data_IF_039848278445
#
_entry.id   IF_039848278445
#
_cell.length_a   1.000
_cell.length_b   1.000
_cell.length_c   1.000
_cell.angle_alpha   90.00
_cell.angle_beta   90.00
_cell.angle_gamma   90.00
#
_symmetry.space_group_name_H-M   'P 1'
#
loop_
_entity.id
_entity.type
_entity.pdbx_description
1 polymer ?
#
# COMPACT_ATOMS: atom_id res chain seq x y z
N UNK A 1 10.87 32.41 6.44
CA UNK A 1 10.13 31.54 5.54
C UNK A 1 8.65 31.74 5.28
N UNK A 2 8.99 31.56 3.78
CA UNK A 2 7.99 32.10 2.94
C UNK A 2 6.55 31.16 2.75
N UNK A 3 5.79 31.93 3.31
CA UNK A 3 4.42 31.10 3.19
C UNK A 3 4.05 30.36 2.48
N UNK A 4 3.92 29.00 2.80
CA UNK A 4 3.19 27.90 1.41
C UNK A 4 2.47 28.37 0.78
N UNK A 5 2.11 27.94 -0.34
CA UNK A 5 1.17 28.88 -1.11
C UNK A 5 -0.51 27.99 -1.00
N UNK A 6 -1.75 28.89 -0.60
CA UNK A 6 -2.87 28.39 -0.14
C UNK A 6 -2.90 26.71 -1.27
N UNK A 7 -2.74 26.60 -2.44
CA UNK A 7 -2.47 25.44 -3.50
C UNK A 7 -2.28 24.42 -2.63
N UNK A 8 -0.93 24.42 -2.15
CA UNK A 8 -0.38 23.42 -1.49
C UNK A 8 -0.51 22.93 0.13
N UNK A 9 -1.51 23.52 0.72
CA UNK A 9 -1.71 23.72 2.22
C UNK A 9 -2.61 22.47 2.22
N UNK A 10 -3.10 21.25 1.46
CA UNK A 10 -3.28 20.11 1.81
C UNK A 10 -2.15 19.11 1.43
N UNK A 11 -0.95 19.58 0.94
CA UNK A 11 0.19 18.59 1.39
C UNK A 11 0.69 18.85 2.57
N UNK A 12 0.43 17.86 3.06
CA UNK A 12 1.60 18.04 4.66
C UNK A 12 2.28 17.28 4.93
N UNK A 13 3.77 17.40 5.20
CA UNK A 13 5.34 17.42 4.93
C UNK A 13 5.24 15.83 5.00
N UNK A 14 4.19 15.12 5.48
CA UNK A 14 4.16 14.11 6.47
C UNK A 14 3.85 12.70 5.10
N UNK A 15 2.61 13.68 3.99
CA UNK A 15 2.72 12.47 3.33
C UNK A 15 3.46 11.73 1.90
N UNK A 16 4.88 12.57 2.36
CA UNK A 16 6.26 12.28 1.73
C UNK A 16 6.97 11.25 2.11
N UNK A 17 6.46 11.17 3.45
CA UNK A 17 6.70 10.12 3.92
C UNK A 17 6.49 8.49 4.65
N UNK A 18 4.71 9.16 4.16
CA UNK A 18 4.08 7.81 3.74
C UNK A 18 4.51 7.20 2.44
N UNK A 19 4.65 7.67 1.26
CA UNK A 19 4.73 7.33 -0.25
C UNK A 19 6.58 7.03 0.15
N UNK A 20 6.90 7.74 0.37
CA UNK A 20 8.32 7.11 0.46
C UNK A 20 8.82 5.75 1.46
N UNK A 21 7.56 5.28 2.35
CA UNK A 21 7.69 4.25 3.33
C UNK A 21 7.00 3.07 1.92
N UNK A 22 5.93 3.42 1.46
CA UNK A 22 4.85 2.78 0.34
C UNK A 22 5.55 2.68 -1.18
N UNK A 23 6.76 3.26 -1.64
CA UNK A 23 7.25 2.87 -2.58
C UNK A 23 8.93 1.79 -2.15
N UNK A 24 9.06 1.90 -0.61
CA UNK A 24 10.19 1.12 -0.32
C UNK A 24 9.56 -0.12 -0.12
N UNK A 25 8.39 -0.25 0.28
CA UNK A 25 7.69 -1.98 0.60
C UNK A 25 7.38 -2.34 -0.66
N UNK A 26 7.25 -1.55 -1.60
CA UNK A 26 7.08 -1.84 -2.86
C UNK A 26 8.27 -2.72 -3.82
N UNK A 27 9.86 -1.83 -3.22
CA UNK A 27 10.78 -2.67 -3.72
C UNK A 27 11.14 -3.61 -3.24
N UNK A 28 10.87 -3.71 -2.17
CA UNK A 28 11.07 -5.44 -1.36
C UNK A 28 10.24 -5.82 -1.85
N UNK A 29 9.32 -5.84 -1.84
CA UNK A 29 8.27 -7.33 -2.85
C UNK A 29 8.15 -7.27 -4.39
N UNK A 30 9.29 -6.67 -4.63
CA UNK A 30 9.65 -6.75 -5.99
C UNK A 30 10.53 -7.39 -6.15
N UNK A 31 12.09 -7.38 -4.87
CA UNK A 31 13.11 -8.06 -4.84
C UNK A 31 12.42 -9.52 -4.39
N UNK A 32 11.56 -9.39 -3.45
CA UNK A 32 11.53 -10.97 -2.66
C UNK A 32 10.71 -12.11 -3.71
N UNK A 33 10.04 -11.19 -4.98
CA UNK A 33 9.56 -12.17 -6.01
C UNK A 33 10.71 -12.63 -7.18
N UNK A 34 11.79 -11.40 -7.21
CA UNK A 34 12.64 -11.97 -7.96
C UNK A 34 13.85 -13.01 -6.95
N UNK A 35 13.67 -13.14 -5.79
CA UNK A 35 14.62 -14.23 -5.30
C UNK A 35 13.63 -15.32 -5.35
N UNK A 36 12.29 -15.12 -5.42
CA UNK A 36 11.69 -16.74 -5.68
C UNK A 36 11.69 -17.59 -6.74
N UNK A 37 12.15 -16.54 -7.74
CA UNK A 37 12.38 -16.31 -9.07
C UNK A 37 13.84 -17.26 -9.71
N UNK A 38 14.41 -17.40 -8.21
CA UNK A 38 16.13 -17.81 -8.48
C UNK A 38 16.78 -16.87 -9.27
N UNK A 39 16.75 -15.26 -9.68
CA UNK A 39 17.21 -14.64 -10.07
C UNK A 39 18.45 -14.37 -9.24
N UNK A 40 19.78 -14.28 -9.70
CA UNK A 40 21.28 -14.33 -9.66
C UNK A 40 21.04 -12.78 -8.95
N UNK A 41 21.53 -12.79 -7.46
CA UNK A 41 21.79 -11.46 -6.45
C UNK A 41 20.81 -10.89 -6.06
N UNK A 42 19.33 -11.58 -5.80
CA UNK A 42 18.28 -11.11 -4.85
C UNK A 42 17.94 -11.85 -3.72
N UNK A 43 18.47 -11.11 -2.49
CA UNK A 43 17.88 -11.90 -1.64
C UNK A 43 16.85 -12.10 -0.60
N UNK A 44 16.03 -13.18 -0.20
CA UNK A 44 14.57 -12.34 0.39
C UNK A 44 14.70 -11.87 1.32
N UNK A 45 14.38 -10.35 1.83
CA UNK A 45 14.04 -9.65 2.61
C UNK A 45 12.97 -9.84 3.67
N UNK A 46 13.06 -10.12 5.06
CA UNK A 46 12.39 -10.87 5.81
C UNK A 46 11.75 -9.45 6.51
N UNK A 47 10.29 -9.56 7.16
CA UNK A 47 9.73 -8.37 7.62
C UNK A 47 10.43 -7.72 8.20
N UNK A 48 11.23 -8.93 9.74
CA UNK A 48 12.11 -8.18 10.49
C UNK A 48 13.32 -6.94 9.87
N UNK A 49 13.89 -7.45 8.58
CA UNK A 49 14.76 -6.98 8.23
C UNK A 49 14.35 -5.62 7.49
N UNK A 50 13.02 -5.53 6.63
CA UNK A 50 12.43 -4.23 6.32
C UNK A 50 12.12 -3.39 7.26
N UNK A 51 11.72 -3.84 8.57
CA UNK A 51 11.48 -3.52 9.62
C UNK A 51 12.82 -2.26 10.39
N UNK A 52 13.99 -3.07 10.43
CA UNK A 52 15.78 -2.53 10.69
C UNK A 52 16.29 -1.66 9.65
N UNK A 53 15.62 -1.73 8.43
CA UNK A 53 15.60 -1.09 7.54
C UNK A 53 14.94 0.42 7.37
N UNK A 54 13.80 0.13 7.49
CA UNK A 54 12.93 1.59 7.82
C UNK A 54 13.36 2.05 8.85
N UNK A 55 13.64 1.04 10.08
CA UNK A 55 14.40 2.13 11.52
C UNK A 55 15.59 2.74 11.22
N UNK A 56 16.02 2.03 10.45
CA UNK A 56 17.47 3.48 10.46
C UNK A 56 17.22 4.56 9.13
N UNK A 57 16.96 4.21 8.45
CA UNK A 57 16.70 5.16 7.37
C UNK A 57 15.52 5.90 7.98
N UNK A 58 14.57 6.28 8.62
CA UNK A 58 14.16 7.12 9.07
C UNK A 58 14.30 7.12 10.45
N UNK A 59 15.36 7.06 11.02
CA UNK A 59 15.78 7.26 12.25
C UNK A 59 14.69 7.08 13.45
N UNK A 60 13.87 6.48 13.07
CA UNK A 60 12.92 5.95 14.13
C UNK A 60 13.37 5.01 15.12
N UNK A 61 13.40 4.78 16.47
CA UNK A 61 13.22 3.74 17.30
C UNK A 61 12.55 2.47 17.58
N UNK A 62 11.25 3.27 17.39
CA UNK A 62 10.16 2.10 17.63
C UNK A 62 9.68 1.10 16.14
N UNK A 63 9.46 0.18 16.06
CA UNK A 63 8.97 -0.83 15.62
C UNK A 63 7.27 -0.56 15.40
N UNK A 64 7.00 0.67 15.12
CA UNK A 64 5.64 0.87 14.35
C UNK A 64 4.92 0.42 13.62
N UNK A 65 4.81 -1.19 13.06
CA UNK A 65 3.22 -1.23 12.86
C UNK A 65 3.54 -0.40 11.15
N UNK A 66 4.06 -0.67 9.94
CA UNK A 66 3.76 -0.09 9.11
C UNK A 66 3.57 -1.48 7.84
N UNK A 67 3.48 -2.45 8.57
CA UNK A 67 3.41 -3.96 7.74
C UNK A 67 1.86 -4.48 7.70
N UNK A 68 0.82 -2.78 7.89
CA UNK A 68 -0.57 -3.47 7.41
C UNK A 68 -0.86 -3.11 6.19
N UNK A 69 -0.09 -2.59 5.24
CA UNK A 69 -0.14 -2.05 3.64
C UNK A 69 -0.89 -3.33 3.46
N UNK A 70 -0.50 -5.05 3.17
CA UNK A 70 -0.72 -6.07 2.60
C UNK A 70 -2.45 -6.23 2.68
N UNK A 71 -2.53 -6.15 4.56
CA UNK A 71 -3.72 -6.14 5.09
C UNK A 71 -4.58 -4.97 4.53
N UNK A 72 -4.62 -4.02 4.15
CA UNK A 72 -5.48 -2.67 3.29
C UNK A 72 -5.51 -3.08 1.95
N UNK A 73 -4.50 -3.44 1.48
CA UNK A 73 -4.53 -3.61 -0.17
C UNK A 73 -5.58 -4.88 -0.30
N UNK A 74 -5.46 -5.78 0.16
CA UNK A 74 -6.56 -7.12 0.21
C UNK A 74 -7.44 -6.48 0.50
N UNK A 75 -7.86 -6.21 1.49
CA UNK A 75 -9.26 -5.57 1.92
C UNK A 75 -9.59 -4.49 0.94
N UNK A 76 -9.18 -3.66 0.77
CA UNK A 76 -9.63 -2.63 -0.79
C UNK A 76 -10.09 -3.55 -1.77
N UNK A 77 -9.27 -4.59 -2.07
CA UNK A 77 -9.68 -5.37 -3.30
C UNK A 77 -11.03 -6.20 -3.22
N UNK A 78 -10.75 -6.24 -1.96
CA UNK A 78 -12.44 -7.41 -0.85
C UNK A 78 -13.79 -6.44 -1.24
N UNK A 79 -13.56 -5.21 -1.07
CA UNK A 79 -14.56 -4.51 -0.42
C UNK A 79 -14.96 -3.90 -2.49
N UNK A 80 -13.57 -3.40 -3.21
CA UNK A 80 -14.02 -3.59 -4.78
C UNK A 80 -14.74 -4.78 -5.09
N UNK A 81 -14.30 -5.81 -4.90
CA UNK A 81 -15.33 -6.98 -5.22
C UNK A 81 -16.52 -7.57 -4.78
N UNK A 82 -16.81 -7.20 -3.20
CA UNK A 82 -18.29 -7.09 -3.08
C UNK A 82 -19.04 -5.78 -3.55
N UNK A 83 -18.48 -4.94 -4.09
CA UNK A 83 -19.15 -3.83 -4.80
C UNK A 83 -19.30 -4.31 -6.00
N UNK A 84 -18.86 -4.64 -7.11
CA UNK A 84 -19.03 -4.67 -7.93
C UNK A 84 -20.17 -6.11 -7.98
N UNK A 85 -20.38 -7.07 -7.21
CA UNK A 85 -21.03 -8.10 -6.95
C UNK A 85 -22.46 -7.52 -6.75
N UNK A 86 -22.64 -6.57 -5.28
CA UNK A 86 -23.74 -5.84 -5.47
C UNK A 86 -24.21 -5.24 -6.59
N UNK A 87 -23.35 -4.34 -7.33
CA UNK A 87 -23.82 -4.09 -8.41
C UNK A 87 -24.57 -4.57 -9.61
N UNK A 88 -23.76 -5.87 -9.84
CA UNK A 88 -24.59 -7.06 -10.85
C UNK A 88 -25.63 -7.45 -9.97
N UNK A 89 -25.76 -7.40 -8.73
CA UNK A 89 -27.13 -8.36 -8.38
C UNK A 89 -28.17 -6.82 -8.45
N UNK A 90 -27.99 -5.66 -8.47
CA UNK A 90 -28.74 -4.91 -8.91
C UNK A 90 -29.25 -4.58 -9.90
N UNK A 91 -28.70 -5.10 -10.79
CA UNK A 91 -28.72 -4.50 -12.59
C UNK A 91 -29.58 -5.46 -12.81
N UNK A 92 -29.45 -7.23 -12.46
CA UNK A 92 -30.51 -8.02 -12.93
C UNK A 92 -32.03 -7.69 -12.04
N UNK A 93 -31.72 -7.18 -10.82
CA UNK A 93 -33.27 -6.72 -9.83
C UNK A 93 -33.84 -5.96 -10.68
N UNK A 94 -33.23 -5.23 -11.34
CA UNK A 94 -34.08 -3.88 -12.59
C UNK A 94 -34.24 -4.51 -13.74
N UNK A 95 -34.23 -5.34 -14.15
CA UNK A 95 -34.72 -6.31 -15.53
C UNK A 95 -35.06 -7.06 -15.19
N UNK A 96 -35.29 -7.72 -14.08
CA UNK A 96 -36.25 -8.75 -13.83
C UNK A 96 -37.60 -7.92 -13.13
N UNK A 97 -37.62 -6.22 -13.05
CA UNK A 97 -38.83 -5.75 -12.85
C UNK A 97 -39.87 -4.67 -13.76
N UNK A 98 -38.95 -5.11 -14.84
CA UNK A 98 -39.12 -4.49 -16.28
C UNK A 98 -39.79 -5.06 -17.18
N UNK A 99 -39.39 -6.17 -17.33
CA UNK A 99 -40.28 -7.73 -18.23
C UNK A 99 -41.68 -7.74 -17.37
#
# INVERSE_FOLDING_TARGET
>A
MKKVDKKFSIIHSHIFRHEWNLDFSRKVDLNNKLAKENKTNHTEITPENEAKYRQHWMGHTSEKSYNKRHIIEQANKLVLLEQEELLGKLSNKIVERND
#
